data_IF_227133394691
#
_entry.id   IF_227133394691
#
_cell.length_a   1.000
_cell.length_b   1.000
_cell.length_c   1.000
_cell.angle_alpha   90.00
_cell.angle_beta   90.00
_cell.angle_gamma   90.00
#
_symmetry.space_group_name_H-M   'P 1'
#
loop_
_entity.id
_entity.type
_entity.pdbx_description
1 polymer ?
#
# COMPACT_ATOMS: atom_id res chain seq x y z
N UNK A 1 27.86 -23.53 9.41
CA UNK A 1 28.19 -22.59 9.54
C UNK A 1 28.02 -21.39 8.44
N UNK A 2 27.63 -20.56 9.33
CA UNK A 2 27.33 -19.15 9.01
C UNK A 2 27.96 -18.21 7.68
N UNK A 3 27.13 -18.40 6.56
CA UNK A 3 27.47 -17.55 5.13
C UNK A 3 27.91 -16.30 5.48
N UNK A 4 28.96 -16.04 5.10
CA UNK A 4 29.21 -13.85 5.28
C UNK A 4 28.53 -13.50 4.08
N UNK A 5 27.77 -12.47 5.23
CA UNK A 5 26.58 -11.44 4.40
C UNK A 5 28.13 -10.10 3.63
N UNK A 6 28.18 -10.00 2.34
CA UNK A 6 28.90 -9.42 1.70
C UNK A 6 28.63 -9.01 0.82
N UNK A 7 28.28 -7.41 0.26
CA UNK A 7 27.87 -6.41 -0.50
C UNK A 7 29.16 -6.74 -1.61
N UNK A 8 28.58 -6.04 -2.79
CA UNK A 8 29.30 -5.28 -4.19
C UNK A 8 28.49 -3.99 -4.96
N UNK A 9 29.43 -3.91 -4.91
CA UNK A 9 29.24 -2.42 -6.38
C UNK A 9 28.99 -3.04 -7.76
N UNK A 10 27.79 -2.77 -8.06
CA UNK A 10 27.52 -2.85 -9.42
C UNK A 10 28.05 -2.18 -11.20
N UNK A 11 28.67 -0.76 -9.81
CA UNK A 11 29.27 -0.05 -11.17
C UNK A 11 30.87 -0.64 -11.46
N UNK A 12 31.51 -1.13 -10.10
CA UNK A 12 32.86 -2.03 -10.09
C UNK A 12 32.61 -2.99 -10.76
N UNK A 13 31.60 -4.01 -10.60
CA UNK A 13 31.48 -5.08 -11.69
C UNK A 13 31.86 -5.21 -12.72
N UNK A 14 30.80 -4.16 -13.32
CA UNK A 14 30.66 -3.61 -14.84
C UNK A 14 32.16 -3.53 -15.49
N UNK A 15 32.91 -2.72 -14.55
CA UNK A 15 34.40 -2.00 -15.14
C UNK A 15 35.15 -3.29 -15.09
N UNK A 16 35.22 -4.80 -14.47
CA UNK A 16 35.56 -5.80 -14.19
C UNK A 16 35.04 -7.07 -15.26
N UNK A 17 34.45 -6.44 -16.21
CA UNK A 17 34.10 -7.44 -16.99
C UNK A 17 34.94 -7.51 -17.99
N UNK A 18 35.66 -8.63 -18.35
CA UNK A 18 37.22 -8.89 -19.16
C UNK A 18 38.69 -8.80 -18.45
N UNK A 19 38.40 -8.52 -17.03
CA UNK A 19 39.88 -8.92 -16.74
C UNK A 19 39.57 -9.95 -15.76
N UNK A 20 41.02 -10.01 -14.79
CA UNK A 20 41.11 -11.29 -14.05
C UNK A 20 41.19 -10.74 -12.92
N UNK A 21 40.42 -10.01 -12.46
CA UNK A 21 40.35 -9.23 -11.31
C UNK A 21 38.86 -9.18 -10.63
N UNK A 22 38.67 -10.17 -9.62
CA UNK A 22 37.67 -9.93 -9.00
C UNK A 22 37.27 -8.84 -8.24
N UNK A 23 35.78 -8.82 -7.87
CA UNK A 23 35.27 -7.98 -7.26
C UNK A 23 35.40 -7.60 -6.25
N UNK A 24 35.55 -6.61 -5.64
CA UNK A 24 36.06 -5.99 -4.12
C UNK A 24 34.38 -6.20 -3.22
N UNK A 25 34.87 -6.62 -2.37
CA UNK A 25 33.72 -7.73 -0.96
C UNK A 25 33.45 -7.09 -0.22
N UNK A 26 32.29 -5.93 0.03
CA UNK A 26 32.42 -5.31 1.70
C UNK A 26 31.61 -6.15 2.73
N UNK A 27 32.16 -6.06 4.01
CA UNK A 27 31.62 -6.70 4.95
C UNK A 27 30.21 -6.05 5.05
N UNK A 28 28.82 -6.36 5.25
CA UNK A 28 27.87 -5.47 5.88
C UNK A 28 27.81 -5.72 7.08
N UNK A 29 29.22 -5.93 7.83
CA UNK A 29 29.05 -5.69 9.05
C UNK A 29 30.27 -4.86 9.53
N UNK A 30 30.02 -3.84 10.43
CA UNK A 30 30.91 -2.95 10.97
C UNK A 30 30.39 -1.58 10.36
N UNK A 31 31.73 -0.68 10.34
CA UNK A 31 31.42 1.08 10.36
C UNK A 31 31.20 1.08 8.78
N UNK A 32 30.39 2.13 8.17
CA UNK A 32 30.12 2.91 7.57
C UNK A 32 31.70 3.32 6.81
N UNK A 33 32.26 3.83 7.12
CA UNK A 33 34.11 4.16 6.54
C UNK A 33 33.78 3.87 5.52
N UNK A 34 33.85 2.30 5.45
CA UNK A 34 34.73 1.94 4.29
C UNK A 34 33.68 1.77 3.00
N UNK A 35 32.79 2.23 2.95
CA UNK A 35 31.73 2.29 1.99
C UNK A 35 31.51 3.70 1.53
N UNK A 36 31.75 4.85 2.58
CA UNK A 36 31.99 6.05 2.66
C UNK A 36 33.19 6.53 1.59
N UNK A 37 34.25 5.67 1.70
CA UNK A 37 35.54 5.95 0.90
C UNK A 37 35.28 5.18 0.04
N UNK A 38 34.92 3.92 -0.22
CA UNK A 38 34.47 3.66 -1.57
C UNK A 38 33.53 4.40 -2.94
N UNK A 39 32.60 4.79 -2.22
CA UNK A 39 31.31 5.81 -2.96
C UNK A 39 32.06 7.02 -3.58
N UNK A 40 33.04 7.63 -2.63
CA UNK A 40 34.02 8.85 -3.32
C UNK A 40 34.96 8.21 -4.62
N UNK A 41 35.19 6.84 -4.83
CA UNK A 41 35.47 7.05 -6.13
C UNK A 41 34.56 6.77 -6.76
N UNK A 42 33.80 6.35 -6.93
CA UNK A 42 32.34 6.93 -7.83
C UNK A 42 31.94 8.57 -8.41
N UNK A 43 32.96 9.00 -7.40
CA UNK A 43 32.60 10.77 -7.93
C UNK A 43 31.06 11.22 -6.51
N UNK A 44 30.97 9.68 -5.86
CA UNK A 44 29.65 10.31 -5.24
C UNK A 44 30.11 10.59 -3.57
N UNK A 45 29.86 11.92 -3.24
CA UNK A 45 29.91 12.45 -2.09
C UNK A 45 29.04 13.34 -2.18
N UNK A 46 29.02 13.97 -0.73
CA UNK A 46 27.78 14.67 0.15
C UNK A 46 27.79 15.81 -0.67
N UNK A 47 28.81 16.60 -0.79
CA UNK A 47 28.82 17.93 -1.69
C UNK A 47 28.27 17.59 -3.51
N UNK A 48 28.21 16.84 -4.13
CA UNK A 48 27.79 16.01 -5.30
C UNK A 48 26.37 15.93 -5.07
N UNK A 49 26.15 15.27 -4.16
CA UNK A 49 24.71 14.91 -3.61
C UNK A 49 23.74 15.94 -2.98
N UNK A 50 24.43 16.93 -2.41
CA UNK A 50 23.45 18.56 -2.16
C UNK A 50 23.45 19.42 -3.57
N UNK A 51 24.45 19.43 -4.40
CA UNK A 51 25.12 20.15 -5.61
C UNK A 51 23.61 19.59 -6.81
N UNK A 52 23.36 18.09 -6.53
CA UNK A 52 22.26 17.26 -7.25
C UNK A 52 20.93 17.91 -6.83
N UNK A 53 20.60 18.05 -5.39
CA UNK A 53 19.51 18.34 -4.76
C UNK A 53 19.47 19.62 -4.88
N UNK A 54 20.31 20.52 -4.94
CA UNK A 54 20.13 22.26 -5.01
C UNK A 54 19.98 22.72 -6.72
N UNK A 55 20.23 21.77 -7.58
CA UNK A 55 20.22 22.02 -9.05
C UNK A 55 18.83 21.63 -8.76
N UNK A 56 18.01 20.38 -8.28
CA UNK A 56 17.01 19.50 -8.67
C UNK A 56 15.52 19.98 -7.85
N UNK A 57 16.34 21.09 -7.06
CA UNK A 57 15.30 21.75 -6.10
C UNK A 57 14.86 23.08 -6.45
N UNK A 58 16.20 24.40 -7.46
CA UNK A 58 15.72 24.54 -8.16
C UNK A 58 14.63 25.44 -8.78
N UNK A 59 13.22 24.36 -8.43
CA UNK A 59 12.29 24.08 -9.55
C UNK A 59 10.86 24.61 -9.37
N UNK A 60 11.26 25.21 -7.65
CA UNK A 60 10.27 25.42 -6.70
C UNK A 60 9.92 27.27 -6.36
N UNK A 61 9.97 27.62 -7.53
CA UNK A 61 9.37 29.61 -7.43
C UNK A 61 8.50 29.47 -6.64
N UNK A 62 8.47 30.81 -5.80
CA UNK A 62 7.51 31.38 -4.58
C UNK A 62 6.39 31.90 -5.57
N UNK A 63 6.34 32.48 -6.70
CA UNK A 63 5.31 32.94 -7.17
C UNK A 63 4.42 32.25 -8.75
N UNK A 64 4.41 31.08 -8.18
CA UNK A 64 3.70 30.26 -9.08
C UNK A 64 2.14 30.61 -9.40
N UNK A 65 2.31 31.32 -10.50
CA UNK A 65 1.02 31.75 -11.68
C UNK A 65 1.05 30.38 -12.65
N UNK A 66 0.13 29.80 -12.75
CA UNK A 66 -0.60 28.99 -13.65
C UNK A 66 -0.60 29.83 -15.27
N UNK A 67 0.49 28.85 -15.57
CA UNK A 67 0.61 29.14 -17.50
C UNK A 67 0.52 28.07 -18.40
N UNK A 68 -0.52 27.34 -19.03
CA UNK A 68 -0.90 26.72 -20.04
C UNK A 68 0.04 26.59 -21.42
N UNK A 69 0.78 25.06 -21.20
CA UNK A 69 1.70 25.17 -22.11
C UNK A 69 1.11 23.44 -22.66
N UNK A 70 0.22 23.87 -23.62
CA UNK A 70 -0.62 22.62 -24.52
C UNK A 70 1.09 22.14 -25.74
N UNK A 71 1.00 21.21 -25.06
CA UNK A 71 1.16 20.09 -26.37
C UNK A 71 1.39 18.18 -25.82
N UNK A 72 0.60 17.99 -26.40
CA UNK A 72 -0.03 16.26 -25.56
C UNK A 72 0.26 16.00 -24.07
N UNK A 73 -0.87 16.81 -23.57
CA UNK A 73 -2.03 16.59 -22.41
C UNK A 73 -1.40 14.78 -22.33
N UNK A 74 -0.89 13.89 -21.05
CA UNK A 74 -1.37 12.67 -21.43
C UNK A 74 -2.29 12.11 -20.53
N UNK A 75 -3.06 12.32 -21.21
CA UNK A 75 -4.69 12.37 -21.49
C UNK A 75 -4.75 10.72 -20.84
N UNK A 76 -4.99 10.82 -19.47
CA UNK A 76 -5.22 9.06 -19.10
C UNK A 76 -6.54 8.60 -19.97
N UNK A 77 -6.45 7.67 -20.83
CA UNK A 77 -7.59 7.72 -21.20
C UNK A 77 -8.59 7.15 -19.78
N UNK A 78 -10.04 6.96 -20.45
CA UNK A 78 -11.04 6.60 -19.11
C UNK A 78 -10.66 5.14 -18.42
N UNK A 79 -10.55 4.16 -19.47
CA UNK A 79 -10.10 2.89 -19.32
C UNK A 79 -8.95 2.71 -18.55
N UNK A 80 -7.82 3.50 -18.83
CA UNK A 80 -6.65 3.15 -17.90
C UNK A 80 -6.69 3.86 -16.65
N UNK A 81 -7.03 4.89 -16.69
CA UNK A 81 -7.79 5.61 -15.05
C UNK A 81 -8.94 4.49 -14.07
N UNK A 82 -9.81 4.10 -14.58
CA UNK A 82 -10.62 2.78 -14.02
C UNK A 82 -9.53 2.00 -13.80
N UNK A 83 -8.84 1.25 -15.01
CA UNK A 83 -7.85 -0.09 -14.39
C UNK A 83 -6.78 0.39 -13.32
N UNK A 84 -6.54 1.22 -13.07
CA UNK A 84 -5.39 1.94 -12.37
C UNK A 84 -6.08 1.92 -10.90
N UNK A 85 -7.43 2.34 -11.18
CA UNK A 85 -8.24 2.40 -9.89
C UNK A 85 -8.64 1.58 -8.80
N UNK A 86 -8.62 0.59 -10.13
CA UNK A 86 -9.12 -1.31 -9.59
C UNK A 86 -8.18 -1.58 -8.78
N UNK A 87 -7.12 -1.65 -9.57
CA UNK A 87 -6.00 -2.35 -8.91
C UNK A 87 -5.16 -1.53 -7.50
N UNK A 88 -5.55 -0.02 -7.23
CA UNK A 88 -5.14 0.89 -6.06
C UNK A 88 -6.07 0.10 -5.16
N UNK A 89 -7.58 -0.12 -5.63
CA UNK A 89 -8.41 -0.05 -4.45
C UNK A 89 -8.08 -1.96 -3.58
N UNK A 90 -7.53 -2.74 -5.18
CA UNK A 90 -7.65 -4.08 -5.05
C UNK A 90 -6.63 -4.16 -4.06
N UNK A 91 -5.11 -3.48 -3.97
CA UNK A 91 -4.37 -3.50 -3.13
C UNK A 91 -4.53 -3.04 -1.61
N UNK A 92 -5.49 -1.75 -1.66
CA UNK A 92 -6.12 -1.49 -0.59
C UNK A 92 -6.83 -2.71 0.37
N UNK A 93 -7.74 -3.09 -0.20
CA UNK A 93 -8.27 -4.03 0.56
C UNK A 93 -7.83 -5.54 0.61
N UNK A 94 -6.65 -6.52 -0.38
CA UNK A 94 -6.05 -7.41 0.10
C UNK A 94 -4.67 -6.78 0.51
N UNK A 95 -4.06 -5.66 1.07
CA UNK A 95 -2.84 -5.14 1.96
C UNK A 95 -3.52 -4.44 3.00
N UNK A 96 -4.56 -4.62 3.45
CA UNK A 96 -5.63 -4.16 4.10
C UNK A 96 -4.70 -2.26 4.47
N UNK A 97 -4.30 -1.79 3.46
CA UNK A 97 -4.11 -0.27 3.37
C UNK A 97 -5.21 0.74 4.12
N UNK A 98 -4.38 1.68 4.93
CA UNK A 98 -5.36 2.94 5.53
C UNK A 98 -5.59 3.89 4.26
N UNK A 99 -6.98 4.12 4.56
CA UNK A 99 -7.52 4.97 3.65
C UNK A 99 -6.64 6.54 3.50
N UNK A 100 -6.13 6.61 4.74
CA UNK A 100 -5.23 7.99 4.75
C UNK A 100 -4.20 7.98 3.41
N UNK A 101 -3.59 6.90 2.72
CA UNK A 101 -2.59 7.15 2.37
C UNK A 101 -2.73 7.82 0.61
N UNK A 102 -4.53 7.64 0.10
CA UNK A 102 -4.45 8.82 -0.49
C UNK A 102 -4.59 10.01 -0.80
N UNK A 103 -4.47 10.93 0.77
CA UNK A 103 -3.64 11.58 0.77
C UNK A 103 -2.36 12.37 1.12
N UNK A 104 -2.09 11.43 1.12
CA UNK A 104 -0.24 11.25 1.27
C UNK A 104 0.44 12.01 0.35
N UNK A 105 1.04 13.04 0.67
CA UNK A 105 2.45 13.89 -0.78
C UNK A 105 2.99 12.83 -1.40
N UNK A 106 2.98 12.27 -0.32
CA UNK A 106 4.74 11.19 -0.66
C UNK A 106 4.80 10.27 -1.80
N UNK A 107 2.85 9.20 -1.38
CA UNK A 107 2.06 8.24 -1.93
C UNK A 107 1.96 9.02 -3.09
N UNK A 108 1.13 10.02 -3.74
CA UNK A 108 0.51 11.24 -4.74
C UNK A 108 1.72 11.32 -5.33
N UNK A 109 3.03 11.84 -5.32
CA UNK A 109 4.23 11.63 -6.39
C UNK A 109 4.71 10.63 -6.15
N UNK A 110 4.52 9.67 -5.54
CA UNK A 110 4.56 8.17 -6.08
C UNK A 110 4.25 7.46 -7.29
N UNK A 111 2.57 7.76 -7.46
CA UNK A 111 1.70 6.83 -8.40
C UNK A 111 1.65 8.62 -9.70
N UNK A 112 2.28 9.34 -9.45
CA UNK A 112 1.93 10.35 -10.96
C UNK A 112 3.53 10.05 -11.43
N UNK A 113 4.14 9.71 -10.90
CA UNK A 113 5.53 9.17 -11.43
C UNK A 113 5.60 7.84 -11.96
N UNK A 114 4.87 6.70 -11.38
CA UNK A 114 4.58 5.81 -12.35
C UNK A 114 3.49 5.94 -13.21
N UNK A 115 2.52 6.65 -13.08
CA UNK A 115 1.27 7.00 -14.01
C UNK A 115 1.13 8.60 -14.26
N UNK A 116 1.29 9.31 -14.96
CA UNK A 116 1.70 10.58 -15.11
C UNK A 116 0.08 10.21 -15.83
N UNK A 117 -0.75 11.88 -15.37
CA UNK A 117 -1.85 11.93 -15.56
C UNK A 117 -2.92 11.52 -14.93
N UNK A 118 -2.92 10.29 -14.04
CA UNK A 118 -3.52 9.60 -13.26
C UNK A 118 -4.17 10.46 -12.24
N UNK A 119 -5.72 10.60 -12.35
CA UNK A 119 -6.23 10.91 -10.59
C UNK A 119 -6.59 10.14 -10.03
N UNK A 120 -5.94 10.08 -8.85
CA UNK A 120 -5.67 9.27 -7.01
C UNK A 120 -7.90 9.75 -6.78
N UNK A 121 -8.24 8.82 -7.04
CA UNK A 121 -10.23 8.83 -6.73
C UNK A 121 -9.58 9.66 -5.16
N UNK A 122 -10.82 10.26 -4.88
CA UNK A 122 -11.08 10.31 -3.61
C UNK A 122 -11.39 9.37 -2.31
N UNK A 123 -11.60 9.59 -1.05
CA UNK A 123 -11.58 8.51 -0.24
C UNK A 123 -12.76 8.23 -0.16
N UNK A 124 -14.15 9.13 -0.36
CA UNK A 124 -15.37 8.58 -0.58
C UNK A 124 -15.74 7.85 -1.82
N UNK A 125 -15.35 8.18 -3.04
CA UNK A 125 -15.02 6.95 -4.53
C UNK A 125 -14.36 5.95 -4.07
N UNK A 126 -13.52 5.70 -3.29
CA UNK A 126 -12.84 4.16 -2.67
C UNK A 126 -13.95 3.99 -1.93
N UNK A 127 -14.37 4.63 -0.60
CA UNK A 127 -15.41 3.76 -0.13
C UNK A 127 -16.30 3.16 -0.53
N UNK A 128 -16.43 3.93 -1.53
CA UNK A 128 -18.15 3.17 -2.58
C UNK A 128 -17.38 2.33 -3.32
N UNK A 129 -16.39 2.16 -3.80
CA UNK A 129 -15.98 0.86 -4.35
C UNK A 129 -16.07 -0.40 -3.65
N UNK A 130 -15.15 -0.24 -2.80
CA UNK A 130 -15.30 -0.72 -1.68
C UNK A 130 -16.42 -1.66 -0.86
N UNK A 131 -17.24 -0.65 -0.53
CA UNK A 131 -18.54 -1.56 -0.48
C UNK A 131 -19.30 -2.03 -1.58
N UNK A 132 -19.26 -1.76 -2.56
CA UNK A 132 -19.81 -2.25 -3.84
C UNK A 132 -18.79 -3.82 -4.38
N UNK A 133 -17.68 -4.17 -3.65
CA UNK A 133 -17.13 -5.03 -3.54
C UNK A 133 -17.91 -6.36 -2.36
N UNK A 134 -17.55 -5.33 -1.37
CA UNK A 134 -18.00 -6.19 0.09
C UNK A 134 -19.59 -6.73 -0.52
N UNK A 135 -20.23 -6.02 -0.90
CA UNK A 135 -21.74 -6.50 -1.07
C UNK A 135 -21.96 -7.42 -2.07
N UNK A 136 -21.18 -7.57 -3.32
CA UNK A 136 -20.79 -8.61 -3.95
C UNK A 136 -20.33 -9.83 -3.53
N UNK A 137 -19.66 -9.95 -2.67
CA UNK A 137 -18.76 -11.09 -2.43
C UNK A 137 -19.05 -11.65 -0.83
N UNK A 138 -20.37 -10.98 -0.69
CA UNK A 138 -21.41 -11.42 0.46
C UNK A 138 -22.42 -11.97 0.17
N UNK A 139 -23.02 -11.79 -1.14
CA UNK A 139 -23.90 -12.45 -2.03
C UNK A 139 -23.72 -13.47 -2.52
N UNK A 140 -22.28 -13.60 -3.26
CA UNK A 140 -21.36 -15.06 -3.48
C UNK A 140 -21.02 -15.75 -2.42
N UNK A 141 -21.05 -15.79 -1.27
CA UNK A 141 -20.62 -16.51 0.18
C UNK A 141 -22.35 -16.83 0.26
N UNK A 142 -23.06 -16.04 0.69
CA UNK A 142 -24.77 -16.26 0.48
C UNK A 142 -25.51 -17.71 -0.38
N UNK A 143 -24.86 -17.44 -1.11
CA UNK A 143 -25.19 -18.20 -2.86
C UNK A 143 -24.52 -19.58 -2.27
N UNK A 144 -23.00 -19.48 -1.52
CA UNK A 144 -22.49 -20.89 -1.53
C UNK A 144 -22.87 -21.05 -0.18
N UNK A 145 -23.38 -20.89 0.53
CA UNK A 145 -23.64 -21.32 1.90
C UNK A 145 -25.02 -22.15 1.51
N UNK A 146 -26.06 -21.58 0.99
CA UNK A 146 -27.20 -21.85 0.71
C UNK A 146 -26.92 -23.04 -0.34
N UNK A 147 -25.84 -23.17 -1.04
CA UNK A 147 -26.00 -24.31 -2.33
C UNK A 147 -25.24 -25.54 -1.68
N UNK A 148 -24.46 -25.18 -0.49
CA UNK A 148 -23.08 -26.41 -0.49
C UNK A 148 -23.08 -26.91 1.04
N UNK A 149 -23.48 -26.02 2.04
CA UNK A 149 -23.19 -26.37 3.57
C UNK A 149 -24.05 -26.89 3.95
N UNK A 150 -24.10 -28.02 4.56
CA UNK A 150 -24.65 -28.89 5.57
C UNK A 150 -24.91 -28.50 7.08
N UNK A 151 -23.49 -27.99 7.36
CA UNK A 151 -23.38 -27.78 9.60
C UNK A 151 -22.45 -25.90 9.07
N UNK A 152 -23.08 -25.43 9.92
CA UNK A 152 -22.28 -23.55 10.49
C UNK A 152 -21.53 -23.83 11.42
N UNK A 153 -20.25 -23.20 11.75
CA UNK A 153 -19.54 -23.07 12.89
C UNK A 153 -19.33 -21.73 13.41
N UNK A 154 -20.11 -21.39 14.40
CA UNK A 154 -19.63 -20.14 14.72
C UNK A 154 -18.63 -19.80 15.73
N UNK A 155 -17.46 -19.23 15.66
CA UNK A 155 -16.80 -18.99 16.75
C UNK A 155 -17.12 -17.64 16.91
N UNK A 156 -16.59 -16.93 18.81
CA UNK A 156 -16.81 -15.57 19.02
C UNK A 156 -15.72 -15.26 19.44
N UNK A 157 -15.03 -14.17 19.41
CA UNK A 157 -14.03 -13.40 19.81
C UNK A 157 -14.49 -12.29 20.88
N UNK A 158 -14.56 -12.49 22.43
CA UNK A 158 -14.89 -11.18 22.94
C UNK A 158 -13.85 -10.59 23.95
N UNK A 159 -13.90 -9.77 23.43
CA UNK A 159 -12.33 -8.65 24.10
C UNK A 159 -13.28 -7.01 24.95
N UNK A 160 -12.42 -6.58 25.86
CA UNK A 160 -12.94 -5.79 26.53
C UNK A 160 -11.58 -4.57 26.00
N UNK A 161 -12.16 -3.65 24.79
CA UNK A 161 -11.28 -2.32 24.65
C UNK A 161 -11.59 -0.74 25.26
N UNK A 162 -10.52 -0.41 26.27
CA UNK A 162 -10.28 0.24 26.95
C UNK A 162 -10.23 1.84 26.38
N UNK A 163 -10.05 2.26 25.14
CA UNK A 163 -9.49 2.96 24.07
C UNK A 163 -10.30 2.59 22.28
N UNK A 164 -10.53 3.67 21.68
CA UNK A 164 -10.94 3.57 20.65
C UNK A 164 -11.16 2.14 19.69
N UNK A 165 -11.94 1.51 19.17
CA UNK A 165 -11.96 0.71 18.36
C UNK A 165 -12.07 1.10 16.69
N UNK A 166 -11.74 0.49 15.93
CA UNK A 166 -11.84 1.17 14.33
C UNK A 166 -12.87 0.64 13.95
N UNK A 167 -13.32 -0.71 14.04
CA UNK A 167 -14.53 -1.46 13.74
C UNK A 167 -14.77 -2.72 14.91
N UNK A 168 -15.64 -3.13 15.31
CA UNK A 168 -16.23 -3.84 15.81
C UNK A 168 -18.01 -4.24 15.85
N UNK A 169 -18.45 -4.95 15.89
CA UNK A 169 -20.14 -5.05 16.04
C UNK A 169 -20.13 -4.59 17.71
N UNK A 170 -21.02 -3.05 17.66
CA UNK A 170 -21.18 -2.53 18.58
C UNK A 170 -22.23 -3.83 19.61
N UNK A 171 -21.99 -4.47 20.65
CA UNK A 171 -22.54 -5.37 21.73
C UNK A 171 -23.14 -3.85 22.82
N UNK A 172 -24.57 -3.61 22.64
CA UNK A 172 -25.31 -2.52 23.69
C UNK A 172 -24.96 -3.25 25.47
N UNK A 173 -24.55 -2.42 26.27
CA UNK A 173 -24.73 -2.80 27.32
C UNK A 173 -26.00 -2.53 27.91
N UNK A 174 -26.14 -3.63 28.79
CA UNK A 174 -25.37 -4.46 29.38
C UNK A 174 -25.05 -5.57 29.21
N UNK A 175 -23.58 -5.99 28.94
CA UNK A 175 -23.40 -7.29 28.04
C UNK A 175 -23.73 -8.29 28.63
N UNK A 176 -25.27 -8.62 28.83
CA UNK A 176 -25.64 -10.00 29.36
C UNK A 176 -25.75 -11.02 27.92
N UNK A 177 -25.94 -12.45 28.54
CA UNK A 177 -25.94 -13.84 27.19
C UNK A 177 -26.95 -13.25 26.92
N UNK A 178 -28.43 -12.66 27.03
CA UNK A 178 -29.56 -12.31 26.34
C UNK A 178 -29.19 -11.05 25.16
N UNK A 179 -28.84 -10.19 25.51
CA UNK A 179 -28.08 -9.18 24.50
C UNK A 179 -26.62 -9.60 23.69
N UNK A 180 -25.66 -10.79 24.09
CA UNK A 180 -25.04 -11.27 23.10
C UNK A 180 -26.41 -12.04 22.48
N UNK A 181 -27.02 -13.09 22.50
CA UNK A 181 -27.58 -13.96 22.20
C UNK A 181 -28.62 -13.20 20.98
N UNK A 182 -29.43 -11.96 21.23
CA UNK A 182 -30.00 -11.17 20.08
C UNK A 182 -29.44 -10.72 19.19
N UNK A 183 -28.00 -10.62 19.21
CA UNK A 183 -26.85 -9.67 18.04
C UNK A 183 -26.55 -10.81 17.03
N UNK A 184 -26.49 -12.02 18.16
CA UNK A 184 -26.01 -13.48 16.89
C UNK A 184 -27.66 -14.04 16.31
N UNK A 185 -28.57 -13.57 16.80
CA UNK A 185 -29.81 -13.84 15.97
C UNK A 185 -29.80 -12.81 14.95
N UNK A 186 -29.68 -11.71 15.06
CA UNK A 186 -29.07 -10.55 13.68
C UNK A 186 -28.41 -11.17 13.26
N UNK A 187 -27.24 -11.72 12.97
CA UNK A 187 -26.39 -12.25 12.38
C UNK A 187 -27.11 -13.46 11.78
N UNK A 188 -27.54 -14.52 12.26
CA UNK A 188 -28.40 -15.13 11.91
C UNK A 188 -29.44 -15.16 10.84
N UNK A 189 -29.90 -13.56 11.05
CA UNK A 189 -31.00 -13.28 9.81
C UNK A 189 -30.57 -13.01 8.41
N UNK A 190 -29.62 -11.89 8.94
CA UNK A 190 -29.03 -10.97 8.07
C UNK A 190 -28.45 -11.49 6.95
N UNK A 191 -27.96 -12.90 7.84
CA UNK A 191 -27.16 -14.33 6.28
C UNK A 191 -28.46 -15.07 6.10
N UNK A 192 -29.79 -15.06 6.46
CA UNK A 192 -30.35 -15.55 5.73
C UNK A 192 -29.86 -17.40 6.22
N UNK A 193 -29.45 -17.71 7.57
CA UNK A 193 -29.20 -18.86 7.98
C UNK A 193 -30.48 -19.82 9.05
N UNK A 194 -31.42 -19.03 9.04
CA UNK A 194 -32.69 -19.87 9.61
C UNK A 194 -33.13 -21.25 9.08
N UNK A 195 -32.93 -21.55 8.03
CA UNK A 195 -33.33 -22.36 7.53
C UNK A 195 -32.07 -23.43 7.10
N UNK A 196 -31.10 -23.06 7.81
CA UNK A 196 -29.82 -24.20 7.57
C UNK A 196 -29.62 -25.05 9.01
#
# INVERSE_FOLDING_TARGET
GTIPKTSQCRICIAKLTGSKKEAYNYSTYGSTTNLCNHLRKHGINENNYKKFLNEHNKLRDPNYQVIDSTDADSIIDSFRQEKITRLLVTFIICDVQPLILLKRPSFKAFVQECASGYTIPCEKTVKKIIHGAYTWTQEQIKALIENTTQTINFTTDLWTAKKILLSCHYLPYPHTGEAIRDELKKVIQNWNLDSK
#
